data_IF_409663903186
#
_entry.id   IF_409663903186
#
_cell.length_a   1.000
_cell.length_b   1.000
_cell.length_c   1.000
_cell.angle_alpha   90.00
_cell.angle_beta   90.00
_cell.angle_gamma   90.00
#
_symmetry.space_group_name_H-M   'P 1'
#
loop_
_entity.id
_entity.type
_entity.pdbx_description
1 polymer ?
#
# COMPACT_ATOMS: atom_id res chain seq x y z
N UNK A 1 -13.15 -2.89 6.26
CA UNK A 1 -12.18 -2.86 7.29
C UNK A 1 -10.99 -2.90 6.75
N UNK A 2 -10.75 -3.34 5.34
CA UNK A 2 -9.65 -2.75 4.38
C UNK A 2 -9.73 -1.53 3.84
N UNK A 3 -11.00 -0.81 3.35
CA UNK A 3 -10.69 0.29 3.10
C UNK A 3 -11.50 1.36 4.36
N UNK A 4 -10.15 1.50 5.49
CA UNK A 4 -10.91 2.73 6.27
C UNK A 4 -10.97 3.90 5.79
N UNK A 5 -12.34 4.75 6.66
CA UNK A 5 -12.38 5.87 6.21
C UNK A 5 -11.49 7.06 6.31
N UNK A 6 -10.56 7.10 6.48
CA UNK A 6 -9.39 8.02 6.54
C UNK A 6 -8.96 8.12 5.11
N UNK A 7 -9.12 6.52 4.31
CA UNK A 7 -8.04 6.86 3.07
C UNK A 7 -9.45 7.19 1.73
N UNK A 8 -10.09 7.63 2.35
CA UNK A 8 -11.84 8.39 1.34
C UNK A 8 -10.73 9.40 0.26
N UNK A 9 -10.68 10.16 -0.47
CA UNK A 9 -10.49 11.23 -1.09
C UNK A 9 -11.54 11.72 -1.73
N UNK A 10 -11.49 12.66 -2.67
CA UNK A 10 -12.60 13.45 -3.69
C UNK A 10 -12.58 12.35 -4.74
N UNK A 11 -11.37 11.93 -5.26
CA UNK A 11 -11.18 11.04 -6.15
C UNK A 11 -11.47 9.80 -5.87
N UNK A 12 -10.94 9.19 -5.11
CA UNK A 12 -11.27 7.81 -4.22
C UNK A 12 -12.70 8.10 -2.78
N UNK A 13 -14.02 7.79 -3.00
CA UNK A 13 -14.51 8.55 -2.65
C UNK A 13 -15.30 6.80 -1.99
N UNK A 14 -14.55 6.14 -2.05
CA UNK A 14 -14.78 4.46 -1.38
C UNK A 14 -13.60 4.30 -0.76
N UNK A 15 -12.60 4.68 -0.52
CA UNK A 15 -11.48 4.86 0.33
C UNK A 15 -10.40 4.13 -0.69
N UNK A 16 -9.44 4.66 -0.40
CA UNK A 16 -8.23 3.12 -0.98
C UNK A 16 -8.23 2.32 0.02
N UNK A 17 -7.47 1.15 -0.64
CA UNK A 17 -7.62 0.01 0.04
C UNK A 17 -6.18 -0.55 0.35
N UNK A 18 -6.17 -1.36 1.75
CA UNK A 18 -5.08 -1.60 2.34
C UNK A 18 -4.97 -3.66 2.37
N UNK A 19 -3.22 -4.17 1.85
CA UNK A 19 -3.78 -5.68 1.61
C UNK A 19 -4.32 -6.45 3.22
N UNK A 20 -3.74 -6.17 4.07
CA UNK A 20 -3.42 -6.06 5.69
C UNK A 20 -3.59 -4.80 6.43
N UNK A 21 -4.71 -4.69 7.53
CA UNK A 21 -4.79 -3.91 8.32
C UNK A 21 -5.19 -4.01 9.85
N UNK A 22 -4.41 -3.36 10.98
CA UNK A 22 -4.70 -4.07 11.81
C UNK A 22 -4.66 -2.64 13.08
N UNK A 23 -6.05 -2.36 12.95
CA UNK A 23 -6.33 -1.04 13.35
C UNK A 23 -6.26 -0.54 14.87
N UNK A 24 -6.34 -1.55 15.48
CA UNK A 24 -6.35 -2.19 17.34
C UNK A 24 -4.83 -1.72 17.35
N UNK A 25 -3.82 -2.10 16.91
CA UNK A 25 -2.08 -1.89 16.50
C UNK A 25 -1.41 -0.47 15.67
N UNK A 26 -2.95 0.42 15.06
CA UNK A 26 -2.14 1.12 14.24
C UNK A 26 -1.15 0.54 13.38
N UNK A 27 -0.90 -0.41 12.53
CA UNK A 27 -0.53 -0.90 11.52
C UNK A 27 -1.13 -1.58 10.80
N UNK A 28 -0.79 -1.09 8.97
CA UNK A 28 -0.92 -2.41 8.35
C UNK A 28 0.20 -2.59 6.91
N UNK A 29 0.43 -3.60 6.15
CA UNK A 29 1.36 -3.94 5.53
C UNK A 29 0.41 -4.02 4.43
N UNK A 30 1.60 -3.71 2.95
CA UNK A 30 1.24 -3.97 1.68
C UNK A 30 2.54 -5.12 0.73
N UNK A 31 1.49 -5.73 -0.18
CA UNK A 31 2.55 -6.98 -0.76
C UNK A 31 3.21 -6.32 -2.22
N UNK A 32 4.15 -5.87 -2.33
CA UNK A 32 3.99 -4.97 -3.40
C UNK A 32 5.01 -6.11 -4.86
N UNK A 33 4.27 -5.80 -5.52
CA UNK A 33 4.64 -7.17 -6.72
C UNK A 33 5.65 -5.59 -7.79
N UNK A 34 6.13 -6.40 -8.73
CA UNK A 34 7.13 -5.49 -9.72
C UNK A 34 6.10 -4.43 -10.33
N UNK A 35 5.12 -4.43 -10.82
CA UNK A 35 4.20 -3.21 -11.35
C UNK A 35 4.27 -2.25 -10.04
N UNK A 36 4.60 -2.04 -9.27
CA UNK A 36 4.84 -1.06 -8.42
C UNK A 36 5.87 -0.02 -8.68
N UNK A 37 7.34 -1.09 -8.99
CA UNK A 37 8.58 -0.50 -9.54
C UNK A 37 8.75 0.24 -10.53
N UNK A 38 8.05 -0.80 -11.74
CA UNK A 38 8.41 -0.11 -13.07
C UNK A 38 6.85 -0.82 -13.95
N UNK A 39 6.94 -0.27 -14.82
CA UNK A 39 5.96 -0.30 -16.01
C UNK A 39 5.95 -1.78 -16.44
N UNK A 40 4.80 -2.35 -16.26
CA UNK A 40 4.35 -3.90 -16.90
C UNK A 40 3.27 -3.53 -17.62
N UNK A 41 3.19 -3.81 -19.06
CA UNK A 41 2.02 -3.49 -19.91
C UNK A 41 1.06 -4.22 -19.74
N UNK A 42 0.92 -5.72 -18.94
CA UNK A 42 -0.23 -6.55 -18.64
C UNK A 42 -0.91 -5.56 -17.12
N UNK A 43 0.35 -5.09 -16.10
CA UNK A 43 -0.85 -4.22 -14.95
C UNK A 43 -0.82 -3.26 -15.12
N UNK A 44 -0.66 -2.46 -16.39
CA UNK A 44 -0.83 -0.97 -16.60
C UNK A 44 -1.71 -1.12 -17.71
N UNK A 45 -2.48 -2.02 -18.13
CA UNK A 45 -3.12 -2.26 -19.43
C UNK A 45 -3.42 -1.60 -20.80
N UNK A 46 -1.57 -1.63 -21.03
CA UNK A 46 -0.97 -0.87 -22.15
C UNK A 46 -0.67 0.76 -22.16
N UNK A 47 -0.69 1.14 -20.72
CA UNK A 47 -1.07 2.42 -21.00
C UNK A 47 -0.10 3.24 -19.50
N UNK A 48 1.15 3.41 -19.79
CA UNK A 48 2.01 4.21 -19.22
C UNK A 48 2.29 5.06 -18.23
N UNK A 49 0.71 5.53 -18.28
CA UNK A 49 -0.22 6.61 -17.49
C UNK A 49 -0.96 5.91 -16.78
N UNK A 50 -1.00 4.84 -16.61
CA UNK A 50 -1.75 3.97 -15.16
C UNK A 50 -0.25 3.87 -14.17
N UNK A 51 0.90 3.10 -14.67
CA UNK A 51 1.87 3.33 -13.80
C UNK A 51 1.80 4.81 -13.04
N UNK A 52 2.03 5.78 -13.71
CA UNK A 52 2.04 7.42 -13.08
C UNK A 52 0.89 7.08 -11.74
N UNK A 53 -0.26 6.72 -12.34
CA UNK A 53 -1.73 6.90 -11.24
C UNK A 53 -1.20 5.99 -10.05
N UNK A 54 -0.62 4.75 -10.66
CA UNK A 54 -0.22 3.80 -9.49
C UNK A 54 0.34 4.05 -8.54
N UNK A 55 1.72 5.05 -9.08
CA UNK A 55 2.44 5.48 -8.08
C UNK A 55 1.87 6.48 -7.12
N UNK A 56 1.36 8.06 -7.82
CA UNK A 56 0.30 8.78 -6.83
C UNK A 56 -0.51 8.01 -5.90
N UNK A 57 -1.36 7.03 -6.15
CA UNK A 57 -1.88 6.86 -4.97
C UNK A 57 -1.28 5.74 -4.10
N UNK A 58 -0.06 5.04 -4.09
CA UNK A 58 0.84 4.97 -3.46
C UNK A 58 1.00 5.78 -2.62
N UNK A 59 1.42 6.73 -2.74
CA UNK A 59 1.70 8.03 -2.24
C UNK A 59 1.23 8.20 -1.36
N UNK A 60 0.02 8.68 -2.05
CA UNK A 60 -1.05 9.52 -1.20
C UNK A 60 -1.68 8.30 -0.07
N UNK A 61 -1.58 7.21 -0.24
CA UNK A 61 -2.26 6.09 0.20
C UNK A 61 -0.91 5.83 1.57
N UNK A 62 0.61 6.02 1.45
CA UNK A 62 1.23 6.27 2.74
C UNK A 62 0.91 7.66 3.39
N UNK A 63 1.09 8.71 2.65
CA UNK A 63 0.68 10.19 3.41
C UNK A 63 -0.65 10.09 4.62
N UNK A 64 -1.94 9.22 3.75
CA UNK A 64 -2.67 9.20 4.36
C UNK A 64 -3.09 8.41 5.76
N UNK A 65 -2.05 7.29 5.37
CA UNK A 65 -1.65 6.58 6.70
C UNK A 65 -0.41 7.39 7.96
N UNK A 66 0.48 7.82 7.27
CA UNK A 66 1.31 8.83 8.53
C UNK A 66 0.13 9.58 9.46
N UNK A 67 -0.13 10.78 8.15
CA UNK A 67 -1.73 11.64 9.07
C UNK A 67 -2.24 10.75 10.06
N UNK A 68 -2.76 9.50 9.85
CA UNK A 68 -3.44 8.92 10.99
C UNK A 68 -2.78 8.19 11.70
N UNK A 69 -1.69 8.36 11.83
CA UNK A 69 -0.87 7.16 13.08
C UNK A 69 -0.78 5.85 12.70
N UNK A 70 -0.96 5.28 11.30
CA UNK A 70 -0.86 4.24 10.47
C UNK A 70 0.36 3.64 10.01
N UNK A 71 1.46 3.19 10.69
CA UNK A 71 2.50 2.25 10.58
C UNK A 71 2.25 1.88 9.05
N UNK A 72 2.78 1.98 8.04
CA UNK A 72 2.45 1.43 6.83
C UNK A 72 4.15 0.77 6.70
N UNK A 73 3.96 -0.50 6.07
CA UNK A 73 4.89 -1.44 6.17
C UNK A 73 4.93 -2.23 4.59
N UNK A 74 5.50 -2.81 3.56
CA UNK A 74 5.93 -3.54 2.57
C UNK A 74 6.58 -4.24 2.49
N UNK A 75 6.26 -5.51 1.85
CA UNK A 75 6.90 -6.64 1.65
C UNK A 75 6.89 -6.78 0.25
N UNK A 76 8.17 -6.86 -0.41
CA UNK A 76 8.31 -6.74 -1.43
C UNK A 76 8.35 -7.83 -2.32
N UNK A 77 8.07 -8.44 -3.53
CA UNK A 77 7.94 -9.80 -4.15
C UNK A 77 9.31 -10.65 -4.15
N UNK A 78 10.53 -10.12 -3.74
CA UNK A 78 11.71 -10.69 -4.12
C UNK A 78 12.05 -10.83 -2.75
N UNK A 79 11.55 -10.49 -1.62
CA UNK A 79 11.42 -10.62 -0.36
C UNK A 79 11.35 -12.01 0.29
N UNK A 80 11.81 -12.64 1.73
CA UNK A 80 11.15 -13.81 2.40
C UNK A 80 10.34 -13.32 3.22
N UNK A 81 9.04 -13.90 3.00
CA UNK A 81 7.98 -13.12 3.97
C UNK A 81 8.11 -13.43 5.56
N UNK A 82 8.30 -14.75 5.44
CA UNK A 82 8.55 -15.56 7.06
C UNK A 82 10.09 -14.79 7.55
N UNK A 83 10.66 -13.89 7.00
CA UNK A 83 11.82 -13.04 7.64
C UNK A 83 11.46 -11.77 7.58
N UNK A 84 10.59 -11.21 6.70
CA UNK A 84 10.65 -9.81 6.72
C UNK A 84 9.47 -9.32 7.48
N UNK A 85 8.04 -10.20 7.33
CA UNK A 85 7.13 -9.75 8.48
C UNK A 85 7.39 -10.21 9.82
N UNK A 86 7.88 -11.18 10.30
CA UNK A 86 8.65 -10.51 11.74
C UNK A 86 9.36 -9.54 12.31
N UNK A 87 10.30 -9.06 11.13
CA UNK A 87 11.14 -7.96 11.07
C UNK A 87 10.06 -6.97 11.46
N UNK A 88 9.28 -6.34 10.50
CA UNK A 88 8.74 -5.54 10.66
C UNK A 88 7.52 -5.15 11.48
N UNK A 89 7.08 -6.50 12.44
CA UNK A 89 6.15 -6.66 13.55
C UNK A 89 7.31 -6.82 14.57
N UNK A 90 8.65 -6.64 14.85
CA UNK A 90 9.21 -6.39 16.11
C UNK A 90 10.03 -4.68 16.51
N UNK A 91 9.40 -3.99 15.03
CA UNK A 91 9.53 -2.51 15.04
C UNK A 91 8.77 -1.89 15.30
N UNK A 92 7.38 -2.64 15.58
CA UNK A 92 6.12 -1.65 16.00
C UNK A 92 6.05 -1.62 17.80
#
# INVERSE_FOLDING_TARGET
IRRPDFLKTLDHPIGLELDIYYPQYGFATEVQGEQHERYIEFFHNGDPNNFAKQQERDQLKKELCEENWIVLRYVWYYEDPYKVIPEHLREL
#
